data_IF_376162207221
#
_entry.id   IF_376162207221
#
_cell.length_a   1.000
_cell.length_b   1.000
_cell.length_c   1.000
_cell.angle_alpha   90.00
_cell.angle_beta   90.00
_cell.angle_gamma   90.00
#
_symmetry.space_group_name_H-M   'P 1'
#
loop_
_entity.id
_entity.type
_entity.pdbx_description
1 polymer ?
#
# COMPACT_ATOMS: atom_id res chain seq x y z
N UNK A 1 -10.65 9.45 -18.47
CA UNK A 1 -10.07 9.86 -17.39
C UNK A 1 -9.19 8.57 -17.40
N UNK A 2 -7.29 8.25 -17.61
CA UNK A 2 -7.00 7.06 -17.43
C UNK A 2 -7.14 6.67 -16.17
N UNK A 3 -7.16 5.37 -15.75
CA UNK A 3 -7.38 4.93 -14.22
C UNK A 3 -5.90 3.90 -14.62
N UNK A 4 -5.11 4.22 -13.09
CA UNK A 4 -4.04 3.67 -12.64
C UNK A 4 -4.41 2.98 -11.19
N UNK A 5 -3.47 1.13 -11.41
CA UNK A 5 -3.56 0.74 -10.08
C UNK A 5 -2.15 0.95 -9.61
N UNK A 6 -2.22 1.72 -8.18
CA UNK A 6 -0.79 1.69 -7.16
C UNK A 6 -0.88 0.77 -6.39
N UNK A 7 0.16 0.59 -5.88
CA UNK A 7 0.47 -0.52 -4.86
C UNK A 7 1.22 0.16 -3.90
N UNK A 8 0.76 0.16 -2.69
CA UNK A 8 1.67 0.87 -1.64
C UNK A 8 1.53 0.04 -0.61
N UNK A 9 3.13 -0.50 -0.34
CA UNK A 9 3.33 -1.56 0.88
C UNK A 9 3.98 -0.86 2.13
N UNK A 10 3.31 -1.13 3.45
CA UNK A 10 3.58 -0.52 4.65
C UNK A 10 3.85 -1.50 5.43
N UNK A 11 5.05 -1.65 5.78
CA UNK A 11 5.63 -2.42 6.92
C UNK A 11 5.83 -1.66 8.61
N UNK A 12 4.70 -2.57 9.58
CA UNK A 12 5.18 -1.76 10.86
C UNK A 12 5.13 -2.87 11.65
N UNK A 13 6.16 -2.10 12.68
CA UNK A 13 6.86 -3.08 13.37
C UNK A 13 6.88 -2.51 15.07
N UNK A 14 6.13 -3.32 15.62
CA UNK A 14 6.15 -3.31 16.94
C UNK A 14 7.31 -3.84 17.94
N UNK A 15 8.07 -2.81 18.43
CA UNK A 15 9.28 -2.98 19.52
C UNK A 15 8.96 -3.50 20.81
N UNK A 16 8.18 -2.47 21.72
CA UNK A 16 8.35 -2.74 22.98
C UNK A 16 7.49 -2.07 24.06
N UNK A 17 7.03 -2.62 24.63
CA UNK A 17 5.63 -2.00 24.93
C UNK A 17 6.20 -1.71 26.82
N UNK A 18 6.28 -0.19 27.23
CA UNK A 18 6.39 -0.24 28.08
C UNK A 18 5.16 0.18 28.98
N UNK A 19 4.63 -0.42 30.25
CA UNK A 19 3.69 -0.24 31.35
C UNK A 19 3.90 0.74 31.93
N UNK A 20 3.64 2.28 32.20
CA UNK A 20 4.20 2.88 33.25
C UNK A 20 3.31 2.51 34.28
N UNK A 21 2.17 2.64 34.49
CA UNK A 21 0.92 3.02 35.42
C UNK A 21 -0.38 2.07 35.16
N UNK A 22 -0.09 1.64 34.47
CA UNK A 22 -1.62 0.22 33.85
C UNK A 22 -1.84 -0.41 35.17
N UNK A 23 -3.83 0.23 35.84
CA UNK A 23 -4.37 0.31 36.81
C UNK A 23 -5.19 -1.65 37.22
N UNK A 24 -4.79 -2.39 35.77
CA UNK A 24 -4.96 -3.58 35.84
C UNK A 24 -3.62 -4.96 35.47
N UNK A 25 -3.39 -5.79 36.19
CA UNK A 25 -3.18 -6.76 36.10
C UNK A 25 -3.19 -7.76 35.12
N UNK A 26 -2.92 -8.58 34.22
CA UNK A 26 -3.48 -9.34 33.00
C UNK A 26 -3.05 -9.68 31.96
N UNK A 27 -3.81 -9.88 31.14
CA UNK A 27 -3.48 -10.16 29.53
C UNK A 27 -3.49 -9.20 29.00
N UNK A 28 -2.84 -8.87 27.82
CA UNK A 28 -3.00 -7.72 26.89
C UNK A 28 -2.66 -8.13 26.04
N UNK A 29 -2.97 -7.34 24.46
CA UNK A 29 -2.92 -7.71 22.90
C UNK A 29 -2.70 -6.27 22.44
N UNK A 30 -2.07 -6.23 21.63
CA UNK A 30 -1.88 -4.83 21.02
C UNK A 30 -2.90 -5.23 19.51
N UNK A 31 -3.73 -4.56 19.07
CA UNK A 31 -4.54 -4.93 17.29
C UNK A 31 -4.22 -3.51 16.34
N UNK A 32 -3.03 -3.77 15.56
CA UNK A 32 -3.12 -2.76 14.23
C UNK A 32 -3.66 -3.11 13.38
N UNK A 33 -4.34 -2.05 13.03
CA UNK A 33 -5.28 -2.24 11.56
C UNK A 33 -5.04 -0.67 10.92
N UNK A 34 -4.58 -0.83 9.22
CA UNK A 34 -4.64 0.28 8.23
C UNK A 34 -6.06 0.45 7.80
N UNK A 35 -5.71 1.68 8.06
CA UNK A 35 -7.31 2.83 7.61
C UNK A 35 -7.19 3.55 6.71
N UNK A 36 -7.75 3.69 4.84
CA UNK A 36 -7.96 5.01 4.20
C UNK A 36 -9.49 5.27 4.10
N UNK A 37 -9.59 6.39 3.51
CA UNK A 37 -11.00 6.77 3.28
C UNK A 37 -11.69 5.70 2.06
N UNK A 38 -13.17 5.87 2.33
CA UNK A 38 -13.80 5.21 1.16
C UNK A 38 -13.58 5.51 0.03
N UNK A 39 -13.51 7.03 -0.16
CA UNK A 39 -13.43 8.16 -1.43
C UNK A 39 -12.56 7.41 -2.61
N UNK A 40 -11.44 6.68 -1.88
CA UNK A 40 -10.37 6.15 -3.05
C UNK A 40 -10.75 4.47 -3.22
N UNK A 41 -11.24 4.08 -4.14
CA UNK A 41 -11.44 2.61 -4.67
C UNK A 41 -9.85 1.88 -3.97
N UNK A 42 -10.33 1.15 -3.10
CA UNK A 42 -8.65 -0.18 -2.98
C UNK A 42 -9.01 -1.01 -2.14
N UNK A 43 -8.45 -1.77 -2.13
CA UNK A 43 -8.32 -3.11 -1.42
C UNK A 43 -6.75 -3.31 -0.37
N UNK A 44 -7.17 -3.59 0.49
CA UNK A 44 -6.25 -3.59 1.65
C UNK A 44 -6.09 -5.10 2.24
N UNK A 45 -5.36 -5.65 2.26
CA UNK A 45 -4.39 -6.81 2.48
C UNK A 45 -3.12 -6.63 3.72
N UNK A 46 -3.47 -7.73 4.95
CA UNK A 46 -2.37 -7.31 5.90
C UNK A 46 -1.84 -8.96 5.91
N UNK A 47 -0.51 -8.94 6.35
CA UNK A 47 0.01 -10.51 6.40
C UNK A 47 0.81 -9.67 8.07
N UNK A 48 1.40 -11.41 7.94
CA UNK A 48 2.05 -11.03 9.68
C UNK A 48 3.56 -12.02 8.73
N UNK A 49 5.16 -11.28 9.43
CA UNK A 49 6.43 -11.67 8.76
C UNK A 49 6.65 -12.95 10.02
N UNK A 50 6.18 -14.19 9.47
CA UNK A 50 6.99 -15.32 10.65
C UNK A 50 8.32 -14.95 11.50
N UNK A 51 8.07 -15.34 12.45
CA UNK A 51 8.90 -15.46 13.50
C UNK A 51 9.27 -16.57 13.79
N UNK A 52 11.05 -16.97 13.20
CA UNK A 52 11.41 -18.61 14.14
C UNK A 52 11.06 -18.47 15.56
N UNK A 53 9.52 -18.75 16.50
CA UNK A 53 10.09 -18.88 17.80
C UNK A 53 8.98 -19.91 17.98
N UNK A 54 9.03 -20.77 18.88
CA UNK A 54 7.70 -21.47 20.21
C UNK A 54 7.45 -20.50 21.00
N UNK A 55 6.26 -20.01 20.82
CA UNK A 55 5.31 -19.18 21.96
C UNK A 55 4.04 -19.61 22.12
N UNK A 56 3.86 -20.13 23.24
CA UNK A 56 2.71 -21.03 24.06
C UNK A 56 1.69 -20.58 24.33
N UNK A 57 1.37 -18.98 23.98
CA UNK A 57 -0.17 -17.95 24.31
C UNK A 57 -0.50 -17.31 23.77
N UNK A 58 -0.52 -18.12 22.10
CA UNK A 58 -1.21 -17.48 21.14
C UNK A 58 0.01 -16.62 20.29
N UNK A 59 0.43 -17.00 19.10
CA UNK A 59 0.96 -16.39 18.15
C UNK A 59 0.19 -15.11 17.53
N UNK A 60 1.14 -14.54 17.40
CA UNK A 60 0.49 -12.86 16.50
C UNK A 60 -0.45 -13.73 14.76
N UNK A 61 -1.66 -12.98 14.66
CA UNK A 61 -2.37 -13.70 13.46
C UNK A 61 -2.93 -12.56 12.98
N UNK A 62 -3.38 -12.39 11.71
CA UNK A 62 -4.60 -11.83 10.96
C UNK A 62 -5.91 -12.26 11.16
N UNK A 63 -6.73 -11.11 11.52
CA UNK A 63 -8.08 -11.35 11.36
C UNK A 63 -8.45 -10.00 10.77
N UNK A 64 -9.33 -10.00 9.74
CA UNK A 64 -10.25 -9.32 9.07
C UNK A 64 -9.52 -7.75 8.88
N UNK A 65 -7.99 -7.87 8.26
CA UNK A 65 -7.02 -7.17 7.82
C UNK A 65 -6.38 -6.31 8.66
N UNK A 66 -6.89 -7.26 10.31
CA UNK A 66 -6.09 -6.38 11.25
C UNK A 66 -4.81 -7.35 12.12
N UNK A 67 -3.97 -7.09 12.41
CA UNK A 67 -3.26 -7.44 13.32
C UNK A 67 -3.25 -8.18 14.56
N UNK A 68 -3.30 -9.04 14.92
CA UNK A 68 -3.24 -8.93 16.38
C UNK A 68 -1.91 -9.54 17.05
N UNK A 69 -1.02 -8.72 17.93
CA UNK A 69 -0.19 -9.29 18.28
C UNK A 69 -0.60 -10.46 18.98
N UNK A 70 0.85 -11.41 19.79
CA UNK A 70 1.12 -12.32 20.60
C UNK A 70 0.07 -11.58 21.79
N UNK A 71 -0.24 -12.75 22.42
CA UNK A 71 -0.81 -12.51 24.18
C UNK A 71 0.33 -12.04 24.87
N UNK A 72 0.10 -11.01 25.73
CA UNK A 72 1.86 -10.78 27.04
C UNK A 72 0.79 -10.30 28.30
N UNK A 73 1.78 -10.89 29.28
CA UNK A 73 1.04 -10.68 30.58
C UNK A 73 1.59 -9.28 31.17
N UNK A 74 1.26 -8.48 31.84
CA UNK A 74 1.43 -7.68 32.80
C UNK A 74 1.37 -7.78 33.99
N UNK A 75 2.06 -7.90 34.99
CA UNK A 75 2.18 -8.13 36.79
C UNK A 75 2.35 -6.72 37.29
N UNK A 76 3.37 -6.03 36.77
CA UNK A 76 3.95 -5.03 37.73
C UNK A 76 4.08 -3.60 36.79
N UNK A 77 4.14 -2.81 37.79
CA UNK A 77 4.33 -1.05 37.40
C UNK A 77 5.59 -1.01 36.99
N UNK A 78 5.85 -0.17 35.65
CA UNK A 78 6.92 0.13 35.17
C UNK A 78 7.87 -1.50 34.20
N UNK A 79 7.10 -2.11 34.00
CA UNK A 79 7.90 -3.50 33.12
C UNK A 79 7.43 -3.05 32.17
N UNK A 80 8.78 -3.73 31.13
CA UNK A 80 9.28 -3.64 30.04
C UNK A 80 9.07 -4.84 29.10
N UNK A 81 8.15 -4.72 27.84
CA UNK A 81 8.10 -6.40 27.13
C UNK A 81 8.46 -6.15 25.66
N UNK A 82 9.29 -6.69 25.86
CA UNK A 82 9.39 -6.58 24.23
C UNK A 82 8.78 -7.53 23.32
N UNK A 83 7.74 -7.11 22.30
CA UNK A 83 7.00 -7.42 21.14
C UNK A 83 8.13 -8.22 19.96
N UNK A 84 8.73 -7.19 19.45
CA UNK A 84 9.61 -7.44 18.46
C UNK A 84 8.88 -7.91 17.41
N UNK A 85 7.51 -7.38 17.05
CA UNK A 85 6.48 -8.52 15.87
C UNK A 85 6.73 -7.61 14.75
N UNK A 86 6.43 -8.05 13.56
CA UNK A 86 6.68 -6.98 11.73
C UNK A 86 5.56 -7.65 11.67
N UNK A 87 4.60 -6.69 11.05
CA UNK A 87 3.26 -6.93 9.96
C UNK A 87 3.63 -6.03 8.54
N UNK A 88 2.80 -6.07 7.69
CA UNK A 88 2.72 -5.63 6.32
C UNK A 88 1.18 -5.85 5.95
N UNK A 89 1.32 -4.30 5.41
CA UNK A 89 -0.35 -4.04 4.80
C UNK A 89 -0.11 -3.44 3.34
N UNK A 90 -0.87 -4.28 2.33
CA UNK A 90 -0.34 -4.05 1.12
C UNK A 90 -1.18 -2.97 0.51
N UNK A 91 -1.74 -2.55 -0.29
CA UNK A 91 -2.76 -1.45 -0.33
C UNK A 91 -2.55 -1.51 -1.73
N UNK A 92 -3.56 -1.61 -2.57
CA UNK A 92 -3.92 -1.95 -4.12
C UNK A 92 -5.03 0.12 -3.87
N UNK A 93 -4.82 0.78 -4.84
CA UNK A 93 -5.41 1.93 -4.79
C UNK A 93 -5.71 1.85 -6.46
N UNK A 94 -7.23 2.33 -6.98
CA UNK A 94 -7.16 2.86 -7.90
C UNK A 94 -7.15 4.25 -8.04
N UNK A 95 -6.39 5.04 -8.57
CA UNK A 95 -6.00 6.30 -9.31
C UNK A 95 -6.67 6.70 -10.18
N UNK A 96 -6.45 7.98 -10.59
CA UNK A 96 -6.75 9.15 -11.57
C UNK A 96 -4.91 9.39 -12.50
N UNK A 97 -4.82 8.17 -13.37
CA UNK A 97 -3.85 8.51 -14.51
C UNK A 97 -3.07 9.59 -14.15
N UNK A 98 -3.82 10.68 -14.16
CA UNK A 98 -3.17 12.25 -14.68
C UNK A 98 -2.81 12.82 -13.21
N UNK A 99 -2.99 12.16 -12.12
CA UNK A 99 -2.87 12.58 -10.74
C UNK A 99 -2.63 11.86 -9.90
N UNK A 100 -1.67 10.67 -10.24
CA UNK A 100 -1.08 9.69 -9.76
C UNK A 100 -0.40 10.53 -7.82
N UNK A 101 0.45 11.70 -8.25
CA UNK A 101 1.50 11.63 -7.35
C UNK A 101 0.73 12.75 -6.47
N UNK A 102 -0.51 13.56 -6.46
CA UNK A 102 -1.19 13.70 -5.71
C UNK A 102 -2.20 13.11 -4.86
N UNK A 103 -3.00 12.22 -5.88
CA UNK A 103 -3.90 11.15 -5.21
C UNK A 103 -3.03 10.21 -4.17
N UNK A 104 -1.71 9.92 -4.25
CA UNK A 104 -1.14 9.13 -3.01
C UNK A 104 -0.62 10.08 -2.26
N UNK A 105 -0.43 11.11 -2.32
CA UNK A 105 -0.30 12.12 -1.14
C UNK A 105 -1.31 12.58 -0.48
N UNK A 106 -2.46 12.27 -0.76
CA UNK A 106 -3.97 13.15 -0.15
C UNK A 106 -4.36 11.53 0.13
N UNK A 107 -3.81 10.74 0.17
CA UNK A 107 -5.11 9.26 0.19
C UNK A 107 -4.65 9.13 1.87
N UNK A 108 -4.40 10.07 2.80
CA UNK A 108 -4.60 9.83 4.13
C UNK A 108 -5.18 8.76 5.06
N UNK A 109 -3.69 7.96 4.80
CA UNK A 109 -3.19 6.47 5.18
C UNK A 109 -3.57 6.70 6.57
N UNK A 110 -4.32 6.00 7.60
CA UNK A 110 -4.04 5.60 9.01
C UNK A 110 -4.29 4.51 9.43
N UNK A 111 -2.78 4.85 10.79
CA UNK A 111 -2.67 3.70 11.21
C UNK A 111 -3.50 3.43 12.60
N UNK A 112 -4.21 2.64 12.73
CA UNK A 112 -5.25 2.60 13.96
C UNK A 112 -4.40 1.24 15.30
N UNK A 113 -4.34 1.75 16.61
CA UNK A 113 -3.39 0.59 17.33
C UNK A 113 -4.49 0.90 18.52
N UNK A 114 -4.92 -0.71 18.95
CA UNK A 114 -6.17 -0.90 19.52
C UNK A 114 -5.42 -1.56 20.86
N UNK A 115 -5.42 -1.30 22.19
CA UNK A 115 -4.94 -1.89 23.47
C UNK A 115 -6.15 -2.89 23.92
N UNK A 116 -6.04 -4.18 24.29
CA UNK A 116 -7.06 -5.38 24.19
C UNK A 116 -6.63 -5.78 25.56
N UNK A 117 -7.69 -5.73 27.01
CA UNK A 117 -7.45 -6.65 28.02
C UNK A 117 -8.07 -7.57 28.56
N UNK A 118 -7.62 -8.18 29.09
CA UNK A 118 -8.37 -9.66 29.95
C UNK A 118 -7.54 -10.12 31.04
N UNK A 119 -8.64 -10.18 32.25
CA UNK A 119 -7.33 -10.46 33.32
C UNK A 119 -8.31 -12.05 33.62
N UNK A 120 -9.22 -12.55 32.25
CA UNK A 120 -9.86 -14.35 32.51
C UNK A 120 -9.05 -15.00 31.36
N UNK A 121 -8.00 -16.05 31.99
CA UNK A 121 -7.45 -16.92 30.88
C UNK A 121 -8.46 -17.15 30.17
N UNK A 122 -10.06 -17.38 30.76
CA UNK A 122 -10.99 -18.20 30.31
C UNK A 122 -11.47 -17.46 28.85
N UNK A 123 -11.73 -16.33 28.69
CA UNK A 123 -11.63 -15.70 27.46
C UNK A 123 -10.49 -15.31 26.42
N UNK A 124 -9.27 -15.76 27.24
CA UNK A 124 -7.94 -16.05 26.29
C UNK A 124 -8.21 -17.54 25.37
N UNK A 125 -9.91 -18.12 25.38
CA UNK A 125 -10.17 -19.04 24.54
C UNK A 125 -10.61 -18.35 23.26
N UNK A 126 -10.91 -17.25 23.73
CA UNK A 126 -11.99 -16.60 22.62
C UNK A 126 -11.33 -15.49 21.99
N UNK A 127 -10.08 -15.38 21.49
CA UNK A 127 -9.39 -13.84 21.66
C UNK A 127 -9.84 -12.63 21.03
N UNK A 128 -10.69 -12.92 19.83
CA UNK A 128 -11.61 -11.97 19.27
C UNK A 128 -12.70 -10.90 20.09
N UNK A 129 -13.05 -11.53 20.60
CA UNK A 129 -14.20 -11.50 22.34
C UNK A 129 -13.18 -10.30 23.28
N UNK A 130 -12.31 -10.39 23.54
CA UNK A 130 -11.24 -9.14 24.12
C UNK A 130 -11.27 -7.86 23.94
N UNK A 131 -11.92 -7.37 25.15
CA UNK A 131 -12.39 -5.95 24.96
C UNK A 131 -11.41 -4.96 24.85
N UNK A 132 -11.40 -3.94 23.73
CA UNK A 132 -10.45 -2.93 23.87
C UNK A 132 -11.12 -1.64 25.21
N UNK A 133 -9.72 -1.44 25.74
CA UNK A 133 -9.82 -0.62 26.38
C UNK A 133 -9.32 0.56 26.29
N UNK A 134 -8.37 0.81 25.16
CA UNK A 134 -7.75 1.80 24.87
C UNK A 134 -7.19 2.21 23.25
N UNK A 135 -7.49 3.26 22.43
CA UNK A 135 -7.51 3.29 21.05
C UNK A 135 -6.63 4.59 20.48
N UNK A 136 -5.66 4.45 19.62
CA UNK A 136 -4.83 5.20 18.99
C UNK A 136 -5.14 5.14 17.90
N UNK A 137 -5.29 6.59 16.95
CA UNK A 137 -4.85 6.53 15.57
C UNK A 137 -3.70 7.42 15.09
N UNK A 138 -2.61 7.26 14.06
CA UNK A 138 -2.04 8.03 13.62
C UNK A 138 -2.14 8.09 12.25
N UNK A 139 -1.88 9.64 11.99
CA UNK A 139 -1.97 9.93 10.75
C UNK A 139 -0.28 9.35 9.81
N UNK A 140 -0.88 8.93 9.05
CA UNK A 140 0.30 8.30 8.11
C UNK A 140 0.74 9.37 6.86
N UNK A 141 1.76 10.29 7.23
CA UNK A 141 1.84 11.08 5.51
C UNK A 141 2.82 10.43 4.71
N UNK A 142 2.37 9.89 3.95
CA UNK A 142 3.04 9.07 2.74
C UNK A 142 3.55 10.02 1.93
N UNK A 143 4.75 9.78 1.30
CA UNK A 143 5.50 10.97 0.50
C UNK A 143 5.75 10.00 -1.01
N UNK A 144 4.87 9.82 -2.32
CA UNK A 144 4.99 9.21 -3.14
C UNK A 144 6.93 9.12 -3.51
N UNK A 145 7.46 10.02 -3.56
CA UNK A 145 8.79 9.56 -3.76
C UNK A 145 9.73 9.44 -3.00
N UNK A 146 9.52 9.38 -1.86
CA UNK A 146 10.48 9.10 -0.72
C UNK A 146 9.79 7.97 0.75
N UNK A 147 8.45 7.70 0.20
CA UNK A 147 8.04 6.95 0.91
C UNK A 147 7.67 7.52 2.59
N UNK A 148 7.79 6.75 3.65
CA UNK A 148 7.26 7.22 4.79
C UNK A 148 8.84 6.34 6.01
N UNK A 149 9.31 6.95 6.47
CA UNK A 149 10.47 6.00 7.67
C UNK A 149 10.59 6.42 8.91
N UNK A 150 9.56 6.17 9.79
CA UNK A 150 9.67 6.88 10.87
C UNK A 150 9.29 6.10 12.56
N UNK A 151 10.01 6.06 13.37
CA UNK A 151 9.85 5.55 14.55
C UNK A 151 9.31 6.61 15.23
N UNK A 152 8.07 5.69 16.23
CA UNK A 152 7.55 6.82 16.96
C UNK A 152 7.25 5.92 18.15
N UNK A 153 6.94 6.46 19.68
CA UNK A 153 6.47 6.00 21.10
C UNK A 153 5.04 6.84 20.92
N UNK A 154 3.76 5.65 20.62
CA UNK A 154 2.31 5.81 20.72
C UNK A 154 2.51 5.71 22.56
N UNK A 155 1.52 6.48 22.86
CA UNK A 155 0.89 6.82 24.43
C UNK A 155 -0.31 6.50 24.27
N UNK A 156 -0.82 5.44 24.87
CA UNK A 156 -2.20 4.83 25.09
C UNK A 156 -3.42 5.86 25.56
N UNK A 157 -3.27 6.15 26.77
CA UNK A 157 -4.23 7.65 27.03
C UNK A 157 -4.02 7.37 28.33
N UNK A 158 -4.41 8.95 29.55
CA UNK A 158 -4.34 8.65 30.43
C UNK A 158 -4.86 7.96 31.80
N UNK A 159 -5.84 6.98 31.11
CA UNK A 159 -6.13 6.16 32.25
C UNK A 159 -5.21 4.69 31.80
N UNK A 160 -4.99 4.29 31.03
CA UNK A 160 -4.03 3.74 30.62
C UNK A 160 -2.64 3.61 30.16
N UNK A 161 -1.81 4.13 30.93
CA UNK A 161 -0.43 4.91 31.04
C UNK A 161 0.24 3.98 30.78
N UNK A 162 0.75 3.89 29.49
CA UNK A 162 1.55 2.32 28.31
C UNK A 162 2.21 3.33 27.38
N UNK A 163 3.25 2.71 26.72
CA UNK A 163 4.01 3.70 25.71
C UNK A 163 4.09 2.44 24.44
N UNK A 164 3.98 1.86 23.28
CA UNK A 164 4.46 1.46 22.59
C UNK A 164 5.31 1.91 21.47
N UNK A 165 6.77 1.20 21.07
CA UNK A 165 7.50 1.93 20.73
C UNK A 165 6.91 1.72 18.95
N UNK A 166 6.69 2.55 18.17
CA UNK A 166 6.35 2.05 16.42
C UNK A 166 7.01 2.45 16.04
N UNK A 167 7.61 0.93 14.70
CA UNK A 167 7.97 1.90 13.40
C UNK A 167 7.60 1.50 12.04
N UNK A 168 7.80 2.43 11.46
CA UNK A 168 6.45 2.48 10.19
C UNK A 168 7.23 3.05 8.79
N UNK A 169 7.72 1.86 8.19
CA UNK A 169 7.62 2.00 6.87
C UNK A 169 6.88 1.80 5.85
N UNK A 170 6.90 2.81 4.49
CA UNK A 170 6.28 2.23 3.58
C UNK A 170 6.56 2.90 2.34
N UNK A 171 6.01 2.25 0.93
CA UNK A 171 7.07 2.75 -0.18
C UNK A 171 5.99 2.39 -1.44
N UNK A 172 5.99 3.07 -2.60
CA UNK A 172 5.12 2.86 -3.42
C UNK A 172 5.90 1.95 -3.95
N UNK A 173 5.31 0.93 -4.19
CA UNK A 173 6.04 -0.25 -4.93
C UNK A 173 5.73 -0.92 -6.46
N UNK A 174 4.73 0.14 -6.59
CA UNK A 174 3.94 -0.51 -8.20
C UNK A 174 2.88 0.64 -8.82
N UNK A 175 2.99 0.51 -9.85
CA UNK A 175 1.95 1.32 -10.74
C UNK A 175 1.88 0.27 -12.55
N UNK A 176 0.57 0.16 -12.59
CA UNK A 176 0.51 -0.82 -13.66
C UNK A 176 -1.49 -0.38 -13.99
N UNK A 177 -1.51 -0.91 -15.04
CA UNK A 177 -2.54 -0.67 -15.38
C UNK A 177 -3.92 -1.65 -14.30
N UNK A 178 -5.32 -1.21 -14.33
CA UNK A 178 -6.09 -1.91 -13.07
C UNK A 178 -6.58 -3.03 -14.01
N UNK A 179 -5.89 -4.29 -13.08
CA UNK A 179 -6.01 -5.74 -12.85
C UNK A 179 -6.93 -6.21 -11.99
N UNK A 180 -7.32 -5.49 -10.95
CA UNK A 180 -8.16 -5.88 -9.84
C UNK A 180 -9.44 -5.53 -10.11
N UNK A 181 -10.85 -5.94 -9.44
CA UNK A 181 -11.83 -5.40 -9.43
C UNK A 181 -11.78 -4.51 -8.41
N UNK A 182 -12.20 -3.30 -8.67
CA UNK A 182 -11.90 -2.31 -6.93
C UNK A 182 -13.80 -2.12 -6.90
N UNK A 183 -14.36 -2.05 -5.74
CA UNK A 183 -15.60 -1.98 -5.20
C UNK A 183 -15.92 0.08 -5.50
N UNK A 184 -16.41 0.57 -6.12
CA UNK A 184 -16.46 1.90 -6.43
C UNK A 184 -17.63 2.46 -5.65
N UNK A 185 -17.74 2.97 -4.66
CA UNK A 185 -18.87 3.98 -4.03
C UNK A 185 -19.41 4.53 -5.16
N UNK A 186 -21.20 3.57 -5.03
CA UNK A 186 -22.06 2.91 -5.97
C UNK A 186 -22.65 5.22 -6.07
N UNK A 187 -22.53 5.62 -7.56
CA UNK A 187 -23.39 6.41 -7.86
C UNK A 187 -25.14 5.58 -7.24
N UNK A 188 -25.43 5.76 -6.08
CA UNK A 188 -27.26 5.70 -6.26
C UNK A 188 -28.14 6.13 -7.16
N UNK A 189 -28.58 5.19 -7.57
CA UNK A 189 -29.20 5.46 -8.85
C UNK A 189 -30.62 5.75 -7.92
N UNK A 190 -30.97 6.63 -7.86
CA UNK A 190 -32.37 7.53 -7.03
C UNK A 190 -33.06 7.80 -8.26
N UNK A 191 -33.87 6.97 -9.10
CA UNK A 191 -34.91 7.10 -9.82
C UNK A 191 -35.59 5.72 -10.36
N UNK A 192 -36.61 5.11 -9.52
CA UNK A 192 -37.08 4.07 -9.67
C UNK A 192 -38.25 3.87 -11.15
N UNK A 193 -38.11 2.59 -11.93
CA UNK A 193 -39.21 2.56 -12.46
C UNK A 193 -38.61 0.67 -13.27
N UNK A 194 -39.40 -0.03 -12.97
CA UNK A 194 -38.85 -1.42 -13.35
C UNK A 194 -38.83 -1.82 -14.64
N UNK A 195 -37.37 -2.48 -14.71
CA UNK A 195 -37.72 -3.39 -16.30
C UNK A 195 -36.65 -4.37 -15.68
N UNK A 196 -36.83 -6.10 -15.68
CA UNK A 196 -35.95 -6.59 -15.30
C UNK A 196 -35.06 -6.96 -16.72
N UNK A 197 -34.37 -6.74 -17.37
CA UNK A 197 -32.87 -6.97 -17.63
C UNK A 197 -31.87 -7.07 -17.01
N UNK A 198 -31.11 -8.02 -16.41
CA UNK A 198 -29.45 -8.55 -16.62
C UNK A 198 -28.92 -8.22 -17.74
N UNK A 199 -28.69 -7.07 -17.86
CA UNK A 199 -27.29 -6.74 -19.05
C UNK A 199 -26.10 -7.21 -18.64
N UNK A 200 -25.12 -7.29 -19.17
CA UNK A 200 -23.59 -7.52 -18.83
C UNK A 200 -22.71 -6.63 -19.26
N UNK A 201 -23.29 -5.36 -18.58
CA UNK A 201 -22.48 -3.87 -18.42
C UNK A 201 -21.70 -3.74 -17.47
N UNK A 202 -20.46 -4.48 -17.36
CA UNK A 202 -18.94 -4.20 -16.67
C UNK A 202 -18.56 -3.99 -18.36
N UNK A 203 -18.09 -2.81 -19.00
CA UNK A 203 -17.39 -2.23 -19.87
C UNK A 203 -15.50 -2.60 -18.96
N UNK A 204 -15.11 -3.67 -19.40
CA UNK A 204 -13.84 -3.64 -19.08
C UNK A 204 -12.99 -2.52 -19.84
N UNK A 205 -12.54 -1.70 -19.26
CA UNK A 205 -11.67 -0.70 -20.00
C UNK A 205 -10.79 -1.35 -20.96
N UNK A 206 -10.53 -1.23 -22.29
CA UNK A 206 -9.31 -2.01 -22.92
C UNK A 206 -8.01 -1.46 -22.56
N UNK A 207 -6.85 -2.04 -22.80
CA UNK A 207 -5.88 -1.04 -22.44
C UNK A 207 -4.98 0.23 -23.33
N UNK A 208 -5.78 -0.24 -24.62
CA UNK A 208 -5.29 1.11 -25.39
C UNK A 208 -6.41 2.53 -24.77
N UNK A 209 -7.74 1.72 -24.53
CA UNK A 209 -8.27 3.42 -23.73
C UNK A 209 -7.84 4.11 -22.73
N UNK A 210 -6.87 3.18 -21.80
CA UNK A 210 -6.42 3.65 -20.95
C UNK A 210 -5.35 4.29 -20.71
N UNK A 211 -4.09 3.86 -21.68
CA UNK A 211 -3.23 4.04 -22.43
C UNK A 211 -3.17 6.01 -23.01
N UNK A 212 -4.51 5.65 -24.63
CA UNK A 212 -4.22 6.27 -25.54
C UNK A 212 -5.79 7.54 -24.54
N UNK A 213 -6.52 7.22 -23.93
CA UNK A 213 -7.40 8.08 -23.41
C UNK A 213 -8.60 7.52 -24.03
N UNK A 214 -9.91 8.53 -23.47
CA UNK A 214 -11.27 8.40 -23.70
C UNK A 214 -11.58 8.90 -25.42
N UNK A 215 -10.77 9.56 -26.08
CA UNK A 215 -10.76 9.37 -27.37
C UNK A 215 -10.93 8.58 -28.19
N UNK A 216 -9.80 7.21 -27.89
CA UNK A 216 -9.42 6.35 -28.66
C UNK A 216 -10.41 5.22 -28.59
N UNK A 217 -10.35 4.93 -30.49
CA UNK A 217 -11.62 4.37 -30.78
C UNK A 217 -10.78 3.14 -31.40
N UNK A 218 -11.19 1.82 -30.74
CA UNK A 218 -10.37 0.97 -31.60
C UNK A 218 -11.35 0.03 -32.80
N UNK A 219 -10.43 0.11 -33.63
CA UNK A 219 -11.56 -0.20 -34.89
C UNK A 219 -11.89 -2.00 -34.92
N UNK A 220 -12.72 -2.37 -35.13
CA UNK A 220 -13.58 -3.96 -35.52
C UNK A 220 -12.84 -4.08 -36.17
N UNK A 221 -12.02 -5.24 -35.73
CA UNK A 221 -11.59 -6.36 -36.50
C UNK A 221 -11.92 -6.54 -37.88
N UNK A 222 -11.86 -5.79 -39.06
CA UNK A 222 -12.29 -6.05 -40.48
C UNK A 222 -10.51 -5.77 -41.27
N UNK A 223 -10.34 -6.78 -41.87
CA UNK A 223 -9.54 -7.11 -42.57
C UNK A 223 -9.19 -5.33 -43.43
N UNK A 224 -8.17 -4.78 -42.77
CA UNK A 224 -7.89 -3.62 -43.63
C UNK A 224 -7.96 -1.84 -43.08
N UNK A 225 -8.39 -1.72 -41.58
CA UNK A 225 -8.51 -0.67 -41.25
C UNK A 225 -7.28 -0.48 -40.83
N UNK A 226 -6.96 1.00 -42.12
CA UNK A 226 -5.90 2.11 -41.63
C UNK A 226 -6.25 3.20 -40.43
N UNK A 227 -6.16 2.45 -39.31
CA UNK A 227 -6.61 2.86 -37.87
C UNK A 227 -5.63 3.89 -37.26
N UNK A 228 -4.91 5.21 -37.71
CA UNK A 228 -3.82 6.19 -37.26
C UNK A 228 -4.98 6.84 -35.92
N UNK A 229 -3.84 6.46 -34.56
CA UNK A 229 -4.51 7.41 -33.81
C UNK A 229 -4.19 8.80 -33.80
N UNK A 230 -4.86 9.76 -33.19
CA UNK A 230 -4.32 10.90 -33.53
C UNK A 230 -3.58 11.41 -32.80
N UNK A 231 -2.66 12.55 -33.00
CA UNK A 231 -1.65 12.90 -32.69
C UNK A 231 -1.44 13.14 -30.83
N UNK A 232 -2.36 13.70 -30.78
CA UNK A 232 -2.80 13.89 -29.13
C UNK A 232 -3.16 12.49 -28.64
N UNK A 233 -3.63 11.48 -29.27
CA UNK A 233 -3.47 10.41 -28.22
C UNK A 233 -2.72 10.05 -27.71
N UNK A 234 -1.33 10.15 -29.19
CA UNK A 234 0.07 9.52 -28.89
C UNK A 234 0.47 10.82 -28.06
N UNK A 235 0.41 11.94 -28.38
CA UNK A 235 1.38 12.62 -26.62
C UNK A 235 0.88 12.22 -25.41
N UNK A 236 -0.62 12.06 -25.62
CA UNK A 236 -1.10 11.67 -24.51
C UNK A 236 -0.52 9.98 -24.07
N UNK A 237 -0.19 9.07 -24.06
CA UNK A 237 0.37 8.07 -24.56
C UNK A 237 1.82 8.50 -23.99
N UNK A 238 2.16 9.00 -24.34
CA UNK A 238 3.64 9.66 -24.17
C UNK A 238 4.03 10.30 -22.49
N UNK A 239 3.06 11.09 -22.91
CA UNK A 239 3.34 11.93 -20.93
C UNK A 239 2.52 11.34 -20.49
N UNK A 240 1.91 9.84 -20.35
CA UNK A 240 1.15 9.32 -19.43
C UNK A 240 2.27 8.24 -18.70
N UNK A 241 2.98 7.63 -20.07
CA UNK A 241 4.28 6.81 -19.73
C UNK A 241 5.52 7.37 -19.01
N UNK A 242 5.82 8.83 -19.50
CA UNK A 242 6.85 9.28 -18.63
C UNK A 242 6.41 9.59 -17.40
N UNK A 243 5.25 9.98 -17.18
CA UNK A 243 4.97 10.78 -15.85
C UNK A 243 5.09 9.07 -14.53
N UNK A 244 4.72 8.46 -15.14
CA UNK A 244 4.24 7.24 -14.60
C UNK A 244 5.79 6.77 -14.17
N UNK A 245 6.44 6.27 -14.86
CA UNK A 245 8.41 6.06 -15.02
C UNK A 245 8.83 6.56 -14.15
N UNK A 246 9.07 8.30 -14.20
CA UNK A 246 9.61 8.71 -13.30
C UNK A 246 9.02 8.85 -11.99
N UNK A 247 7.60 8.49 -11.98
CA UNK A 247 7.69 8.41 -10.07
C UNK A 247 8.11 7.53 -9.67
N UNK A 248 8.05 6.22 -10.38
CA UNK A 248 8.70 4.85 -10.08
C UNK A 248 10.21 4.83 -9.67
N UNK A 249 10.44 5.82 -10.67
CA UNK A 249 12.18 6.19 -10.70
C UNK A 249 12.49 6.71 -9.73
N UNK A 250 11.78 7.58 -8.87
CA UNK A 250 11.96 8.46 -7.98
C UNK A 250 11.70 7.98 -6.60
N UNK A 251 10.63 7.16 -6.63
CA UNK A 251 10.48 6.15 -5.61
C UNK A 251 11.44 5.22 -4.92
N UNK A 252 12.03 4.69 -6.49
CA UNK A 252 13.15 3.80 -6.34
C UNK A 252 14.51 4.12 -5.55
N UNK A 253 14.86 5.86 -6.11
CA UNK A 253 15.71 6.97 -5.59
C UNK A 253 15.67 7.28 -4.27
N UNK A 254 14.46 7.33 -3.77
CA UNK A 254 14.07 7.58 -2.52
C UNK A 254 14.46 6.49 -1.01
N UNK A 255 13.96 5.16 -1.93
CA UNK A 255 14.00 4.26 -1.18
C UNK A 255 15.41 3.81 -0.93
N UNK A 256 16.28 3.53 -2.10
CA UNK A 256 17.69 3.56 -2.35
C UNK A 256 18.71 4.59 -1.25
N UNK A 257 18.09 5.95 -1.02
CA UNK A 257 19.01 6.97 -0.48
C UNK A 257 18.61 5.98 0.84
N UNK A 258 17.44 6.75 1.44
CA UNK A 258 16.66 5.69 2.64
C UNK A 258 17.66 4.65 3.07
N UNK A 259 17.79 3.65 2.35
CA UNK A 259 18.19 2.56 2.60
C UNK A 259 19.72 2.65 3.30
N UNK A 260 20.44 3.70 2.03
CA UNK A 260 22.14 3.88 2.10
C UNK A 260 22.18 4.86 3.54
N UNK A 261 21.53 5.81 4.11
CA UNK A 261 21.66 6.28 4.89
C UNK A 261 21.27 5.43 6.62
N UNK A 262 20.45 4.40 6.24
CA UNK A 262 20.72 2.91 7.79
C UNK A 262 21.67 2.23 7.96
N UNK A 263 22.37 1.55 6.66
CA UNK A 263 23.65 1.29 5.89
C UNK A 263 24.73 1.55 6.90
N UNK A 264 24.92 3.41 6.52
CA UNK A 264 26.01 3.43 7.53
C UNK A 264 25.84 3.95 8.93
N UNK A 265 24.72 3.94 9.77
CA UNK A 265 24.33 4.38 10.71
C UNK A 265 24.11 2.66 11.08
N UNK A 266 23.51 1.78 10.75
CA UNK A 266 23.89 0.34 11.47
C UNK A 266 24.30 -0.89 9.82
N UNK A 267 26.14 -0.60 10.18
CA UNK A 267 26.26 -1.33 9.14
C UNK A 267 26.63 -2.86 9.26
N UNK A 268 26.44 -3.60 10.61
CA UNK A 268 25.99 -4.90 10.86
C UNK A 268 25.14 -5.17 10.21
N UNK A 269 23.75 -4.97 9.76
CA UNK A 269 22.59 -5.09 8.75
C UNK A 269 23.10 -5.88 7.74
N UNK A 270 22.01 -6.73 7.07
CA UNK A 270 22.46 -7.85 5.85
C UNK A 270 22.11 -6.79 4.67
N UNK A 271 23.66 -6.55 4.25
CA UNK A 271 23.78 -6.12 2.80
C UNK A 271 22.94 -6.43 1.73
N UNK A 272 22.33 -5.63 0.88
CA UNK A 272 21.17 -5.82 -0.11
C UNK A 272 22.22 -5.53 -1.20
N UNK A 273 22.53 -6.32 -2.44
CA UNK A 273 22.96 -5.55 -3.87
C UNK A 273 22.26 -4.98 -4.39
N UNK A 274 22.20 -4.35 -3.97
CA UNK A 274 20.80 -3.26 -4.90
C UNK A 274 21.76 -2.35 -6.91
N UNK A 275 20.85 -2.52 -7.52
CA UNK A 275 21.27 -1.69 -8.77
C UNK A 275 20.83 -0.31 -8.91
N UNK A 276 22.12 0.80 -8.83
CA UNK A 276 21.61 1.88 -8.76
C UNK A 276 21.25 2.24 -10.19
N UNK A 277 19.90 2.54 -10.01
CA UNK A 277 19.39 3.54 -11.41
C UNK A 277 19.47 5.06 -11.40
N UNK A 278 20.01 5.28 -12.46
CA UNK A 278 20.25 6.55 -12.59
C UNK A 278 18.83 7.13 -13.82
N UNK A 279 18.33 8.47 -12.71
CA UNK A 279 16.76 8.17 -13.05
C UNK A 279 17.05 9.14 -14.42
N UNK A 280 17.57 10.35 -15.02
CA UNK A 280 17.38 10.45 -15.95
C UNK A 280 17.68 9.82 -17.46
N UNK A 281 18.56 9.06 -17.28
CA UNK A 281 19.22 8.10 -18.03
C UNK A 281 18.04 6.80 -18.54
N UNK A 282 18.08 6.55 -17.27
CA UNK A 282 16.80 5.39 -17.46
C UNK A 282 15.70 5.88 -18.34
N UNK A 283 15.30 7.18 -17.66
CA UNK A 283 14.04 7.54 -18.40
C UNK A 283 14.18 8.14 -19.47
N UNK A 284 15.02 8.41 -20.35
CA UNK A 284 15.38 9.01 -21.39
C UNK A 284 15.40 7.66 -22.15
N UNK A 285 16.08 6.73 -21.90
CA UNK A 285 16.03 5.19 -22.53
C UNK A 285 14.85 5.24 -22.65
N UNK A 286 13.91 4.78 -21.70
CA UNK A 286 12.91 4.32 -21.86
C UNK A 286 11.86 4.99 -22.57
N UNK A 287 11.79 6.42 -22.71
CA UNK A 287 10.75 7.41 -23.86
C UNK A 287 11.37 7.39 -24.71
N UNK A 288 12.83 7.09 -25.10
CA UNK A 288 13.55 6.97 -26.89
C UNK A 288 12.82 5.46 -27.44
N UNK A 289 13.03 4.35 -26.88
CA UNK A 289 12.46 3.21 -27.03
C UNK A 289 11.13 3.33 -27.32
N UNK A 290 10.07 3.38 -26.48
CA UNK A 290 9.12 3.80 -26.88
C UNK A 290 8.77 5.04 -27.62
N UNK A 291 9.46 5.61 -28.15
CA UNK A 291 8.73 6.61 -29.19
C UNK A 291 9.25 6.12 -30.59
N UNK A 292 10.28 4.71 -31.00
CA UNK A 292 10.62 4.27 -32.35
C UNK A 292 9.36 3.17 -32.21
N UNK A 293 8.25 3.19 -31.75
CA UNK A 293 7.08 2.31 -32.11
C UNK A 293 6.19 3.34 -32.70
N UNK A 294 5.36 2.84 -33.75
CA UNK A 294 4.44 3.33 -34.45
C UNK A 294 3.41 2.79 -34.23
N UNK A 295 3.21 1.44 -33.65
CA UNK A 295 2.03 0.85 -33.89
C UNK A 295 1.44 0.71 -32.39
N UNK A 296 -0.28 1.56 -32.05
CA UNK A 296 -0.97 1.46 -30.90
C UNK A 296 -0.86 0.45 -29.67
N UNK A 297 -0.79 -0.81 -30.39
CA UNK A 297 -1.05 -2.25 -29.42
C UNK A 297 0.70 -2.49 -29.10
N UNK A 298 1.57 -2.25 -29.77
CA UNK A 298 3.18 -2.26 -29.48
C UNK A 298 3.53 -1.72 -28.15
N UNK A 299 2.99 -0.45 -28.48
CA UNK A 299 3.29 0.88 -27.03
C UNK A 299 2.12 0.58 -26.28
N UNK A 300 1.43 0.22 -26.01
CA UNK A 300 0.67 -0.46 -25.34
C UNK A 300 1.31 -1.50 -24.35
N UNK A 301 1.89 -2.18 -24.79
CA UNK A 301 2.71 -3.37 -24.57
C UNK A 301 4.00 -2.93 -24.28
N UNK A 302 4.85 -2.28 -24.34
CA UNK A 302 5.84 -1.60 -24.43
C UNK A 302 5.58 -0.88 -22.89
N UNK A 303 5.13 0.27 -22.47
CA UNK A 303 4.47 0.62 -21.31
C UNK A 303 4.42 -0.35 -20.43
N UNK A 304 3.47 -1.20 -20.20
CA UNK A 304 2.70 -2.21 -19.81
C UNK A 304 4.60 -2.95 -18.98
N UNK A 305 5.53 -3.13 -20.20
CA UNK A 305 6.73 -4.24 -19.83
C UNK A 305 7.55 -2.91 -19.23
N UNK A 306 7.71 -1.77 -19.52
CA UNK A 306 8.54 -0.82 -18.57
C UNK A 306 8.27 -0.73 -16.96
N UNK A 307 6.61 -0.35 -16.98
CA UNK A 307 6.46 -0.27 -15.52
C UNK A 307 6.74 -2.02 -14.46
N UNK A 308 6.09 -2.75 -15.47
CA UNK A 308 6.48 -4.08 -14.66
C UNK A 308 8.03 -3.99 -14.45
N UNK A 309 9.07 -3.72 -15.18
CA UNK A 309 10.56 -3.84 -14.96
C UNK A 309 10.92 -2.96 -14.19
N UNK A 310 10.14 -1.38 -14.16
CA UNK A 310 10.50 -0.48 -12.65
C UNK A 310 9.71 -1.38 -11.75
N UNK A 311 8.83 -1.89 -11.58
CA UNK A 311 8.07 -2.40 -9.76
C UNK A 311 8.78 -3.83 -9.64
N UNK A 312 9.88 -4.47 -10.51
CA UNK A 312 10.58 -5.27 -9.92
C UNK A 312 12.09 -4.95 -9.57
N UNK A 313 12.02 -3.86 -9.68
CA UNK A 313 13.42 -3.06 -9.05
C UNK A 313 13.25 -2.22 -7.53
N UNK A 314 11.92 -2.08 -7.73
CA UNK A 314 11.45 -1.43 -6.24
C UNK A 314 10.95 -2.72 -5.69
N UNK A 315 10.48 -3.43 -5.96
CA UNK A 315 9.87 -4.97 -5.29
C UNK A 315 11.63 -5.26 -4.43
N UNK A 316 13.11 -5.28 -5.03
CA UNK A 316 13.93 -5.96 -4.80
C UNK A 316 14.75 -4.78 -4.13
N UNK A 317 14.45 -4.32 -3.70
CA UNK A 317 14.66 -2.99 -2.28
C UNK A 317 14.05 -3.62 -1.17
#
# INVERSE_FOLDING_TARGET
>A
MSEVQGTVEFSVELHKFHNVDLFQRGYYQIRAGLKLPSRIPHRLAATIVEQTGDSSLSSPCVHENNVHSRIFQILYRNEEIVINESMNFRVHLLLDGERVEDALSEADFQLKLDLHFTDSEQQLRDIPAIPVISSRTLGLHFHPRRGLHHRVPVMFDYFHLSVISVTVHASLVALHQPLISFARPGKGSWLGKGSLETGPDQSSMSLENLVFGAGYCKPTSSEGSFYVPSENCMQHAYKWHKDLCLLLLNAYRGLHVYYTVIMKEIPDLPQLKLAELAVEDTLSQLCTELQMLNNPEKIAEQISKDLAWLCSHLLAL
#
